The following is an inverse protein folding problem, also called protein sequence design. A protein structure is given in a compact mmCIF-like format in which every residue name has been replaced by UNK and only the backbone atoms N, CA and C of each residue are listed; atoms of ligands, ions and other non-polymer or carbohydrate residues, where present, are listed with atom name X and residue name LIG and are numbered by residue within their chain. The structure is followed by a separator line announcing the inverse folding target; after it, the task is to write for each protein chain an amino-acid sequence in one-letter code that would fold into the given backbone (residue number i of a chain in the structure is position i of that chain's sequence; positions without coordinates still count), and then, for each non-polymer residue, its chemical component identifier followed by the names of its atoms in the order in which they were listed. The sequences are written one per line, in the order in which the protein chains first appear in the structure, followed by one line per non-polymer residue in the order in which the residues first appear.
data_IF_212771031178
#
_entry.id   IF_212771031178
#
_cell.length_a   1.000
_cell.length_b   1.000
_cell.length_c   1.000
_cell.angle_alpha   90.00
_cell.angle_beta   90.00
_cell.angle_gamma   90.00
#
_symmetry.space_group_name_H-M   'P 1'
#
loop_
_entity.id
_entity.type
_entity.pdbx_description
1 polymer ?
#
# COMPACT_ATOMS: atom_id res chain seq x y z
N UNK A 1 7.43 -9.99 0.61
CA UNK A 1 7.67 -9.06 -0.09
C UNK A 1 7.38 -8.96 -1.34
N UNK A 2 7.61 -7.92 -2.37
CA UNK A 2 6.60 -6.84 -3.65
C UNK A 2 7.62 -6.55 -4.46
N UNK A 3 6.98 -6.47 -5.40
CA UNK A 3 7.98 -5.62 -6.65
C UNK A 3 7.84 -4.09 -6.74
N UNK A 4 6.72 -3.56 -6.34
CA UNK A 4 5.88 -1.92 -6.77
C UNK A 4 5.38 -2.20 -7.95
N UNK A 5 4.89 -3.28 -8.46
CA UNK A 5 4.10 -3.00 -9.34
C UNK A 5 2.45 -3.68 -9.10
N UNK A 6 1.74 -2.07 -9.14
CA UNK A 6 0.29 -2.74 -8.78
C UNK A 6 -0.94 -3.91 -9.83
N UNK A 7 -1.48 -4.33 -9.25
CA UNK A 7 -1.81 -5.30 -9.43
C UNK A 7 -3.46 -4.98 -9.74
N UNK A 8 -4.41 -4.73 -8.81
CA UNK A 8 -5.40 -4.55 -8.75
C UNK A 8 -5.78 -3.22 -7.77
N UNK A 9 -6.93 -2.65 -7.87
CA UNK A 9 -7.48 -1.71 -7.16
C UNK A 9 -8.33 -1.95 -6.06
N UNK A 10 -8.42 -1.10 -4.80
CA UNK A 10 -9.41 -1.63 -3.87
C UNK A 10 -10.53 -0.24 -3.23
N UNK A 11 -11.46 -0.92 -3.17
CA UNK A 11 -11.93 0.33 -1.73
C UNK A 11 -11.52 0.38 -0.01
N UNK A 12 -11.31 1.12 0.38
CA UNK A 12 -10.91 1.01 1.83
C UNK A 12 -11.90 2.09 2.83
N UNK A 13 -12.39 0.82 3.67
CA UNK A 13 -13.17 1.43 4.43
C UNK A 13 -12.20 1.24 5.70
N UNK A 14 -12.49 2.12 6.67
CA UNK A 14 -11.36 1.75 8.38
C UNK A 14 -12.58 2.32 8.94
N UNK A 15 -12.37 1.07 10.37
CA UNK A 15 -13.26 0.98 11.64
C UNK A 15 -12.12 0.88 12.41
N UNK A 16 -11.90 1.58 13.60
CA UNK A 16 -10.62 1.98 14.51
C UNK A 16 -9.19 1.47 13.51
N UNK A 17 -8.80 0.54 14.23
CA UNK A 17 -7.44 -0.35 13.96
C UNK A 17 -8.13 -1.11 12.72
N UNK A 18 -8.93 -1.54 12.08
CA UNK A 18 -9.48 -2.53 11.25
C UNK A 18 -9.59 -1.55 10.12
N UNK A 19 -8.86 -2.17 8.97
CA UNK A 19 -9.14 -1.72 7.54
C UNK A 19 -10.21 -2.74 6.92
N UNK A 20 -10.89 -2.33 6.11
CA UNK A 20 -12.03 -2.88 5.26
C UNK A 20 -11.59 -3.09 3.76
N UNK A 21 -11.39 -3.74 2.74
CA UNK A 21 -10.81 -3.67 1.68
C UNK A 21 -11.49 -4.67 0.28
N UNK A 22 -12.35 -3.98 -0.15
CA UNK A 22 -13.32 -4.21 -1.29
C UNK A 22 -12.50 -4.29 -2.70
N UNK A 23 -11.98 -5.73 -2.84
CA UNK A 23 -11.38 -5.71 -4.32
C UNK A 23 -12.38 -5.55 -5.44
N UNK A 24 -11.52 -4.62 -6.31
CA UNK A 24 -12.19 -3.96 -7.50
C UNK A 24 -12.48 -4.98 -8.72
N UNK A 25 -11.33 -6.01 -9.00
CA UNK A 25 -10.89 -6.98 -9.81
C UNK A 25 -10.90 -8.48 -8.82
N UNK A 26 -12.08 -9.00 -10.09
CA UNK A 26 -12.24 -10.44 -9.68
C UNK A 26 -11.08 -11.37 -9.58
N UNK A 27 -10.03 -10.62 -10.37
CA UNK A 27 -8.52 -12.27 -10.66
C UNK A 27 -7.69 -11.65 -9.67
N UNK A 28 -7.85 -10.98 -8.36
CA UNK A 28 -6.79 -10.62 -7.52
C UNK A 28 -7.25 -12.62 -6.49
N UNK A 29 -6.23 -12.97 -6.57
CA UNK A 29 -5.99 -14.26 -6.01
C UNK A 29 -5.20 -13.80 -4.27
N UNK A 30 -5.87 -14.28 -3.61
CA UNK A 30 -5.38 -13.96 -1.76
C UNK A 30 -5.86 -15.23 -1.31
N UNK A 31 -4.97 -15.33 0.68
CA UNK A 31 -5.65 -16.39 1.40
C UNK A 31 -5.03 -15.64 2.69
N UNK A 32 -5.79 -16.38 3.35
CA UNK A 32 -5.87 -15.73 5.16
C UNK A 32 -4.53 -15.91 5.24
N UNK A 33 -3.63 -14.95 6.07
CA UNK A 33 -2.02 -15.11 6.54
C UNK A 33 -1.36 -14.32 5.45
N UNK A 34 -1.73 -14.33 3.86
CA UNK A 34 -1.07 -13.64 2.84
C UNK A 34 -0.67 -11.81 3.56
N UNK A 35 0.00 -11.75 2.38
CA UNK A 35 0.76 -10.14 2.74
C UNK A 35 0.25 -9.81 1.73
N UNK A 36 0.02 -8.57 1.91
CA UNK A 36 -0.55 -7.51 0.71
C UNK A 36 -0.51 -6.18 1.09
N UNK A 37 0.34 -5.63 0.10
CA UNK A 37 0.85 -4.07 -0.31
C UNK A 37 -0.21 -3.54 -0.65
N UNK A 38 -0.63 -2.59 0.68
CA UNK A 38 -2.17 -1.28 0.57
C UNK A 38 -1.51 -0.42 0.16
N UNK A 39 -1.73 0.17 -0.88
CA UNK A 39 -0.51 1.87 -1.23
C UNK A 39 0.74 1.25 -0.62
N UNK A 40 1.45 0.20 -0.97
CA UNK A 40 2.89 -0.08 -0.95
C UNK A 40 2.87 -0.33 0.59
N UNK A 41 1.85 -0.63 1.61
CA UNK A 41 2.25 -0.93 3.03
C UNK A 41 1.70 -1.95 2.69
N UNK A 42 2.78 -2.98 3.71
CA UNK A 42 2.64 -4.32 4.12
C UNK A 42 1.35 -4.70 4.87
N UNK A 43 0.71 -5.24 4.93
CA UNK A 43 -0.48 -5.80 5.68
C UNK A 43 -0.72 -6.94 5.65
N UNK A 44 -0.74 -8.18 6.87
CA UNK A 44 -1.70 -9.13 6.34
C UNK A 44 -3.33 -9.61 6.83
N UNK A 45 -3.72 -10.07 5.38
CA UNK A 45 -4.62 -10.63 6.01
C UNK A 45 -5.01 -11.85 6.63
N UNK A 46 -6.35 -11.32 7.37
CA UNK A 46 -6.75 -11.93 8.55
C UNK A 46 -8.30 -12.04 8.34
N UNK A 47 -9.38 -11.74 7.77
CA UNK A 47 -10.59 -12.62 7.19
C UNK A 47 -10.61 -12.31 5.57
N UNK A 48 -11.44 -13.09 5.19
CA UNK A 48 -11.66 -12.68 3.75
C UNK A 48 -13.63 -13.37 3.61
N UNK A 49 -14.17 -12.22 3.10
CA UNK A 49 -15.90 -12.68 3.02
C UNK A 49 -15.82 -12.02 1.72
N UNK A 50 -16.52 -13.03 0.32
CA UNK A 50 -16.94 -12.67 -1.12
C UNK A 50 -15.53 -12.01 -1.46
N UNK A 51 -15.64 -10.63 -2.05
CA UNK A 51 -14.50 -9.84 -2.56
C UNK A 51 -13.97 -8.78 -1.51
N UNK A 52 -14.45 -8.94 -0.44
CA UNK A 52 -13.59 -7.90 0.94
C UNK A 52 -12.40 -8.49 1.99
N UNK A 53 -11.13 -8.40 1.87
CA UNK A 53 -10.89 -8.49 3.10
C UNK A 53 -10.50 -7.62 4.35
N UNK A 54 -10.18 -8.20 5.41
CA UNK A 54 -10.27 -7.17 6.56
C UNK A 54 -8.63 -7.38 6.96
N UNK A 55 -8.15 -6.80 7.61
CA UNK A 55 -6.45 -6.52 7.92
C UNK A 55 -6.59 -5.32 9.05
N UNK A 56 -5.69 -6.41 10.45
CA UNK A 56 -4.88 -5.28 11.40
C UNK A 56 -4.35 -4.33 11.14
N UNK A 57 -4.55 -2.96 11.44
CA UNK A 57 -3.24 -2.28 11.70
C UNK A 57 -2.87 -1.66 12.67
N UNK A 58 -1.26 -1.62 12.96
CA UNK A 58 -0.78 -1.74 14.33
C UNK A 58 -1.30 0.16 14.47
N UNK A 59 -0.85 1.04 15.89
CA UNK A 59 -0.72 2.27 15.72
C UNK A 59 0.20 3.05 16.01
N UNK A 60 1.69 2.47 15.21
CA UNK A 60 2.65 2.55 15.04
C UNK A 60 2.58 2.66 13.34
N UNK A 61 1.42 1.97 12.80
CA UNK A 61 1.96 1.93 11.29
C UNK A 61 0.70 3.28 10.44
N UNK A 62 -0.09 3.04 11.49
CA UNK A 62 -1.34 4.53 11.10
C UNK A 62 -0.59 5.98 11.62
N UNK A 63 0.72 6.07 11.98
CA UNK A 63 1.17 7.15 12.44
C UNK A 63 2.61 7.71 11.93
N UNK A 64 3.00 6.47 11.02
CA UNK A 64 3.97 6.22 10.06
C UNK A 64 3.65 6.24 8.52
N UNK A 65 2.32 6.12 7.96
CA UNK A 65 1.28 5.70 7.24
C UNK A 65 0.58 7.27 6.66
N UNK A 66 0.13 6.93 5.68
CA UNK A 66 -0.72 7.84 5.32
C UNK A 66 -2.32 6.83 5.48
N UNK A 67 -2.23 5.69 5.73
CA UNK A 67 -3.84 5.28 6.73
C UNK A 67 -3.80 6.04 7.58
N UNK A 68 -3.24 6.46 8.75
CA UNK A 68 -3.65 7.39 9.30
C UNK A 68 -4.79 8.40 9.41
N UNK A 69 -4.09 9.18 8.23
CA UNK A 69 -4.81 10.04 7.92
C UNK A 69 -5.85 9.78 6.76
N UNK A 70 -6.04 8.57 6.16
CA UNK A 70 -7.38 8.25 5.28
C UNK A 70 -8.65 8.13 5.93
N UNK A 71 -9.67 8.90 5.65
CA UNK A 71 -10.86 9.17 6.01
C UNK A 71 -11.63 7.83 5.70
N UNK A 72 -12.35 7.77 6.70
CA UNK A 72 -13.53 6.01 7.23
C UNK A 72 -14.43 5.75 5.94
N UNK A 73 -14.24 6.16 4.76
CA UNK A 73 -15.09 5.31 3.45
C UNK A 73 -14.59 5.79 2.53
N UNK A 74 -14.60 4.98 1.78
CA UNK A 74 -14.53 4.93 0.38
C UNK A 74 -13.34 5.68 -0.78
N UNK A 75 -11.89 5.63 -0.37
CA UNK A 75 -10.73 5.77 -0.69
C UNK A 75 -10.48 4.70 -1.69
N UNK A 76 -10.19 5.12 -2.80
CA UNK A 76 -9.37 3.80 -3.59
C UNK A 76 -8.18 3.68 -3.28
N UNK A 77 -7.64 2.45 -3.12
CA UNK A 77 -5.85 2.00 -2.80
C UNK A 77 -5.79 1.20 -3.97
N UNK A 78 -4.52 1.17 -4.20
CA UNK A 78 -3.23 0.21 -4.83
C UNK A 78 -3.08 -1.06 -4.04
N UNK A 79 -3.23 -2.19 -4.69
CA UNK A 79 -3.22 -3.11 -4.34
C UNK A 79 -2.05 -4.38 -4.70
N UNK A 80 -1.16 -4.82 -4.06
CA UNK A 80 -0.28 -5.35 -4.90
C UNK A 80 -0.73 -7.46 -4.08
N UNK A 81 -0.47 -7.93 -4.23
CA UNK A 81 -0.17 -9.37 -3.32
C UNK A 81 1.70 -9.68 -3.31
N UNK A 82 1.91 -10.32 -1.94
CA UNK A 82 3.19 -9.98 -2.48
C UNK A 82 3.89 -11.30 -3.52
N UNK A 83 4.97 -11.59 -3.50
CA UNK A 83 5.88 -12.44 -4.15
C UNK A 83 5.83 -13.51 -3.96
N UNK A 84 5.30 -14.57 -4.78
CA UNK A 84 5.52 -16.05 -4.89
C UNK A 84 6.61 -16.61 -5.05
N UNK A 85 7.39 -17.34 -4.69
CA UNK A 85 9.12 -18.07 -4.92
C UNK A 85 9.16 -18.11 -6.58
N UNK A 86 7.86 -18.76 -7.04
CA UNK A 86 7.98 -19.23 -8.43
C UNK A 86 7.43 -17.94 -9.39
N UNK A 87 7.27 -16.74 -8.98
CA UNK A 87 6.77 -15.77 -9.76
C UNK A 87 8.46 -14.70 -10.37
N UNK A 88 8.28 -14.31 -11.57
CA UNK A 88 8.89 -13.31 -12.48
C UNK A 88 8.73 -11.93 -11.68
N UNK A 89 10.44 -11.76 -11.36
CA UNK A 89 10.31 -10.21 -10.54
C UNK A 89 10.70 -9.60 -11.70
N UNK A 90 9.72 -8.78 -11.97
CA UNK A 90 9.32 -7.69 -13.24
C UNK A 90 9.63 -6.08 -12.69
N UNK A 91 9.91 -5.92 -11.19
CA UNK A 91 10.05 -4.63 -10.55
C UNK A 91 11.31 -4.63 -9.92
N UNK A 92 11.33 -4.39 -8.45
CA UNK A 92 12.52 -4.11 -7.16
C UNK A 92 12.06 -5.10 -6.37
N UNK A 93 12.92 -5.41 -5.76
CA UNK A 93 12.77 -5.97 -4.09
C UNK A 93 12.45 -4.86 -2.79
N UNK A 94 11.01 -5.10 -2.84
CA UNK A 94 10.47 -4.01 -1.72
C UNK A 94 10.02 -4.62 -0.57
N UNK A 95 10.27 -4.27 0.75
CA UNK A 95 9.72 -5.25 1.85
C UNK A 95 8.27 -4.58 1.82
N UNK A 96 7.90 -3.06 1.80
CA UNK A 96 6.63 -2.60 2.22
C UNK A 96 6.46 -2.27 3.42
N UNK A 97 7.63 -2.46 4.12
CA UNK A 97 7.82 -2.08 5.49
C UNK A 97 7.95 -0.25 5.44
N UNK A 98 7.21 0.90 5.70
CA UNK A 98 7.36 2.08 5.71
C UNK A 98 8.52 2.79 6.74
N UNK A 99 8.79 3.88 6.34
CA UNK A 99 9.88 4.42 7.32
C UNK A 99 9.49 5.62 7.90
N UNK A 100 8.66 6.61 6.83
CA UNK A 100 7.86 7.63 7.08
C UNK A 100 7.43 8.06 6.22
N UNK A 101 6.85 9.08 6.22
CA UNK A 101 5.91 10.45 5.46
C UNK A 101 6.61 11.46 4.31
N UNK A 102 6.64 11.62 3.09
CA UNK A 102 6.62 12.82 2.27
C UNK A 102 5.84 13.51 2.18
N UNK A 103 5.73 14.66 1.54
CA UNK A 103 5.46 15.33 1.10
C UNK A 103 5.48 15.77 -0.32
N UNK A 104 4.48 15.20 -1.38
CA UNK A 104 4.79 15.54 -3.24
C UNK A 104 4.92 17.52 -3.16
N UNK A 105 5.74 17.89 -3.88
CA UNK A 105 5.74 19.36 -3.21
C UNK A 105 5.70 20.12 -4.78
N UNK A 106 6.18 19.13 -5.69
CA UNK A 106 5.90 19.65 -6.90
C UNK A 106 5.83 18.38 -8.24
N UNK A 107 5.35 18.55 -9.55
CA UNK A 107 5.21 17.17 -10.28
C UNK A 107 5.11 18.36 -11.90
N UNK A 108 6.20 17.75 -12.38
CA UNK A 108 6.28 18.21 -13.36
C UNK A 108 6.16 17.19 -14.68
N UNK A 109 5.59 17.87 -16.00
CA UNK A 109 5.24 16.43 -16.77
C UNK A 109 6.63 17.11 -18.13
N UNK A 110 7.45 15.54 -17.84
CA UNK A 110 8.13 16.36 -19.07
C UNK A 110 8.13 15.17 -20.16
N UNK A 111 8.71 15.52 -21.54
CA UNK A 111 8.21 14.75 -23.39
C UNK A 111 7.84 13.35 -22.61
N UNK A 112 8.24 12.56 -22.23
CA UNK A 112 8.26 11.31 -22.21
C UNK A 112 8.33 10.72 -20.75
N UNK A 113 8.27 11.41 -19.92
CA UNK A 113 8.38 11.21 -18.04
C UNK A 113 7.71 12.12 -17.46
N UNK A 114 7.97 11.98 -15.28
CA UNK A 114 7.75 12.64 -14.88
C UNK A 114 8.63 12.98 -14.00
N UNK A 115 8.76 14.27 -13.43
CA UNK A 115 9.95 14.51 -12.74
C UNK A 115 8.82 15.44 -11.49
N UNK A 116 8.93 14.03 -10.17
CA UNK A 116 8.24 14.38 -8.73
C UNK A 116 9.30 14.72 -8.12
N UNK A 117 9.01 15.65 -7.31
CA UNK A 117 9.92 16.79 -6.42
C UNK A 117 8.53 15.96 -4.72
N UNK A 118 9.79 15.31 -4.08
CA UNK A 118 9.08 14.93 -2.30
C UNK A 118 9.93 15.38 -1.29
N UNK A 119 9.60 16.12 -0.22
CA UNK A 119 9.52 16.98 1.00
C UNK A 119 9.47 15.81 2.21
N UNK A 120 10.88 14.89 2.95
CA UNK A 120 11.01 14.29 3.26
C UNK A 120 10.24 14.93 5.02
N UNK A 121 9.36 14.69 5.64
CA UNK A 121 8.48 15.04 6.81
C UNK A 121 9.88 15.14 7.72
N UNK A 122 10.49 13.58 8.27
CA UNK A 122 11.67 13.78 9.47
C UNK A 122 12.89 13.83 8.43
N UNK A 123 13.62 15.02 8.99
CA UNK A 123 15.10 15.01 8.49
C UNK A 123 16.14 14.41 8.97
N UNK A 124 16.18 13.41 9.45
CA UNK A 124 16.51 11.73 9.67
C UNK A 124 16.67 11.02 8.58
N UNK A 125 15.52 11.00 7.78
CA UNK A 125 15.55 10.04 6.42
C UNK A 125 16.34 10.59 5.60
N UNK A 126 16.84 11.87 5.25
CA UNK A 126 17.26 13.27 4.74
C UNK A 126 18.63 12.35 3.85
N UNK A 127 19.46 11.52 4.92
CA UNK A 127 21.07 11.35 4.64
C UNK A 127 21.23 9.69 3.44
N UNK A 128 19.53 9.29 2.88
CA UNK A 128 20.11 8.25 1.99
C UNK A 128 19.33 8.53 0.63
#
# INVERSE_FOLDING_TARGET
MFTGIIQSIGKLKKEKNILIIEILDQTFDMQIGDSIAVDGICLTVKEISNNQFKVDVSEETLKKTTLGEKSSINQIVNLEPALRISDRLGGHIVSGHIDGLGKVVNIEKLEKSWLLSIKWHNKNFSKY
#
